data_IF_160014715489
#
_entry.id   IF_160014715489
#
_cell.length_a   1.000
_cell.length_b   1.000
_cell.length_c   1.000
_cell.angle_alpha   90.00
_cell.angle_beta   90.00
_cell.angle_gamma   90.00
#
_symmetry.space_group_name_H-M   'P 1'
#
loop_
_entity.id
_entity.type
_entity.pdbx_description
1 polymer ?
#
# COMPACT_ATOMS: atom_id res chain seq x y z
N UNK A 1 2.70 -12.86 -45.09
CA UNK A 1 2.16 -11.04 -44.75
C UNK A 1 3.11 -10.67 -43.62
N UNK A 2 3.55 -9.73 -43.71
CA UNK A 2 4.40 -9.11 -42.64
C UNK A 2 2.95 -8.39 -41.80
N UNK A 3 3.06 -8.47 -40.42
CA UNK A 3 2.00 -7.94 -39.30
C UNK A 3 2.34 -6.48 -39.68
N UNK A 4 1.22 -6.36 -39.83
CA UNK A 4 1.22 -4.60 -39.79
C UNK A 4 1.79 -4.05 -38.37
N UNK A 5 2.96 -3.05 -38.14
CA UNK A 5 3.06 -2.83 -37.30
C UNK A 5 2.05 -1.84 -36.35
N UNK A 6 1.79 -2.29 -35.29
CA UNK A 6 0.58 -1.84 -34.79
C UNK A 6 0.89 -0.44 -34.01
N UNK A 7 0.03 1.19 -34.57
CA UNK A 7 0.25 2.03 -34.14
C UNK A 7 0.21 1.85 -32.53
N UNK A 8 1.25 2.19 -31.65
CA UNK A 8 0.00 2.21 -30.05
C UNK A 8 -0.76 2.88 -29.71
N UNK A 9 -0.02 4.83 -30.16
CA UNK A 9 -0.89 5.71 -30.26
C UNK A 9 -2.04 5.76 -30.18
N UNK A 10 -2.32 5.12 -31.91
CA UNK A 10 -3.50 4.76 -32.27
C UNK A 10 -4.55 3.97 -31.50
N UNK A 11 -3.86 2.51 -31.18
CA UNK A 11 -3.99 1.72 -30.25
C UNK A 11 -5.02 2.39 -29.06
N UNK A 12 -4.15 2.73 -28.14
CA UNK A 12 -4.67 3.70 -27.20
C UNK A 12 -5.69 4.37 -27.14
N UNK A 13 -5.82 5.27 -27.93
CA UNK A 13 -7.02 6.34 -28.60
C UNK A 13 -7.77 5.64 -28.95
N UNK A 14 -8.00 4.67 -29.54
CA UNK A 14 -9.23 3.93 -29.97
C UNK A 14 -9.47 3.28 -28.77
N UNK A 15 -8.84 2.44 -27.72
CA UNK A 15 -9.38 2.04 -26.56
C UNK A 15 -9.90 2.70 -25.36
N UNK A 16 -9.63 4.33 -25.18
CA UNK A 16 -9.94 5.77 -24.76
C UNK A 16 -11.46 5.84 -25.43
N UNK A 17 -11.28 5.83 -26.69
CA UNK A 17 -12.67 6.45 -26.88
C UNK A 17 -13.89 5.58 -26.86
N UNK A 18 -13.65 4.19 -26.93
CA UNK A 18 -14.45 2.37 -26.55
C UNK A 18 -14.91 2.58 -25.30
N UNK A 19 -13.57 2.84 -24.40
CA UNK A 19 -14.09 3.25 -22.96
C UNK A 19 -14.81 4.24 -22.54
N UNK A 20 -15.26 5.30 -23.35
CA UNK A 20 -15.65 6.80 -22.97
C UNK A 20 -17.15 6.31 -23.28
N UNK A 21 -17.07 5.81 -24.70
CA UNK A 21 -18.67 5.78 -25.19
C UNK A 21 -19.22 4.71 -24.96
N UNK A 22 -18.68 3.75 -23.76
CA UNK A 22 -20.12 2.85 -23.39
C UNK A 22 -19.95 3.24 -22.07
N UNK A 23 -19.32 4.60 -21.32
CA UNK A 23 -19.24 5.07 -19.79
C UNK A 23 -19.88 6.90 -19.73
N UNK A 24 -20.92 6.91 -20.31
CA UNK A 24 -21.31 7.82 -20.28
C UNK A 24 -21.54 8.46 -18.77
N UNK A 25 -21.96 7.72 -18.30
CA UNK A 25 -22.55 8.70 -16.83
C UNK A 25 -21.71 8.38 -16.04
N UNK A 26 -20.23 7.61 -15.84
CA UNK A 26 -19.16 7.84 -15.38
C UNK A 26 -18.08 8.99 -15.54
N UNK A 27 -18.23 9.12 -17.29
CA UNK A 27 -17.86 10.40 -17.68
C UNK A 27 -17.91 12.05 -17.24
N UNK A 28 -19.82 11.85 -17.23
CA UNK A 28 -20.24 12.86 -16.41
C UNK A 28 -19.94 13.06 -15.30
N UNK A 29 -20.26 12.21 -14.23
CA UNK A 29 -19.70 12.28 -13.24
C UNK A 29 -17.88 12.37 -12.90
N UNK A 30 -17.16 11.66 -13.75
CA UNK A 30 -15.91 12.56 -13.67
C UNK A 30 -15.60 13.73 -13.60
N UNK A 31 -16.33 14.58 -14.62
CA UNK A 31 -16.58 16.00 -14.51
C UNK A 31 -16.89 16.62 -13.93
N UNK A 32 -18.26 16.16 -12.94
CA UNK A 32 -18.75 16.78 -11.82
C UNK A 32 -17.45 16.81 -10.34
N UNK A 33 -17.02 15.75 -10.45
CA UNK A 33 -16.18 15.27 -9.45
C UNK A 33 -15.02 15.98 -9.40
N UNK A 34 -14.27 16.40 -10.38
CA UNK A 34 -13.42 17.48 -10.55
C UNK A 34 -13.18 19.02 -10.53
N UNK A 35 -15.10 19.19 -10.51
CA UNK A 35 -15.10 20.34 -9.83
C UNK A 35 -14.88 20.71 -8.39
N UNK A 36 -14.68 19.11 -7.56
CA UNK A 36 -14.84 19.56 -6.08
C UNK A 36 -13.18 18.66 -5.26
N UNK A 37 -13.05 18.09 -6.37
CA UNK A 37 -11.84 17.11 -5.74
C UNK A 37 -10.48 17.43 -7.10
N UNK A 38 -9.67 17.89 -6.40
CA UNK A 38 -8.45 18.12 -7.70
C UNK A 38 -8.34 16.42 -8.59
N UNK A 39 -8.41 16.99 -9.65
CA UNK A 39 -8.54 15.41 -10.68
C UNK A 39 -9.52 14.69 -10.63
N UNK A 40 -10.16 15.01 -9.59
CA UNK A 40 -12.14 14.31 -9.33
C UNK A 40 -11.61 12.97 -8.66
N UNK A 41 -10.28 13.16 -7.84
CA UNK A 41 -10.05 12.06 -6.98
C UNK A 41 -9.12 12.49 -5.63
N UNK A 42 -9.67 11.39 -4.78
CA UNK A 42 -9.23 11.47 -3.25
C UNK A 42 -8.20 10.41 -2.92
N UNK A 43 -7.52 9.47 -4.08
CA UNK A 43 -6.76 8.18 -4.15
C UNK A 43 -6.23 7.94 -5.67
N UNK A 44 -4.78 8.38 -5.49
CA UNK A 44 -4.10 8.95 -6.70
C UNK A 44 -4.06 7.52 -7.65
N UNK A 45 -3.94 6.60 -6.50
CA UNK A 45 -3.83 5.22 -7.60
C UNK A 45 -5.15 4.08 -8.38
N UNK A 46 -6.34 5.16 -7.85
CA UNK A 46 -7.94 5.02 -8.78
C UNK A 46 -7.84 6.26 -9.88
N UNK A 47 -7.30 7.14 -10.02
CA UNK A 47 -7.07 7.72 -11.43
C UNK A 47 -6.32 7.33 -12.91
N UNK A 48 -7.38 7.26 -13.88
CA UNK A 48 -6.61 6.91 -15.18
C UNK A 48 -7.26 7.72 -15.97
N UNK A 49 -6.82 7.74 -17.19
CA UNK A 49 -7.19 8.14 -18.73
C UNK A 49 -8.12 7.17 -19.16
N UNK A 50 -9.11 7.98 -20.28
CA UNK A 50 -9.60 9.14 -19.78
C UNK A 50 -10.69 9.50 -18.84
N UNK A 51 -10.79 8.60 -17.97
CA UNK A 51 -11.71 9.02 -16.46
C UNK A 51 -11.90 7.94 -15.66
N UNK A 52 -11.46 7.78 -14.66
CA UNK A 52 -11.36 6.77 -13.27
C UNK A 52 -13.04 5.74 -13.70
N UNK A 53 -12.85 4.31 -13.51
CA UNK A 53 -13.92 3.57 -13.37
C UNK A 53 -14.55 3.86 -12.02
N UNK A 54 -16.10 4.11 -12.12
CA UNK A 54 -16.73 4.21 -11.02
C UNK A 54 -17.97 3.03 -10.58
N UNK A 55 -17.76 2.34 -9.53
CA UNK A 55 -18.83 1.65 -8.96
C UNK A 55 -19.67 2.24 -8.77
N UNK A 56 -21.43 1.82 -8.90
CA UNK A 56 -22.21 1.74 -8.36
C UNK A 56 -22.65 0.86 -7.03
N UNK A 57 -22.76 -0.05 -6.79
CA UNK A 57 -22.85 -1.84 -6.41
C UNK A 57 -21.78 -2.77 -6.83
N UNK A 58 -21.45 -3.87 -5.68
CA UNK A 58 -21.07 -5.06 -5.97
C UNK A 58 -21.81 -6.47 -5.61
N UNK A 59 -22.02 -8.01 -6.39
CA UNK A 59 -22.93 -8.67 -6.02
C UNK A 59 -21.62 -9.70 -6.05
N UNK A 60 -21.17 -10.59 -5.16
CA UNK A 60 -20.23 -11.59 -4.62
C UNK A 60 -19.26 -10.88 -5.26
N UNK A 61 -18.14 -11.62 -5.96
CA UNK A 61 -16.86 -10.86 -6.73
C UNK A 61 -16.87 -10.04 -7.82
N UNK A 62 -18.26 -9.69 -7.96
CA UNK A 62 -18.57 -8.92 -9.22
C UNK A 62 -19.19 -7.44 -8.98
N UNK A 63 -18.24 -6.37 -9.16
CA UNK A 63 -18.64 -5.23 -9.16
C UNK A 63 -19.72 -4.63 -10.71
N UNK A 64 -20.33 -3.71 -10.33
CA UNK A 64 -21.67 -3.11 -10.93
C UNK A 64 -20.97 -1.27 -11.36
N UNK A 65 -20.83 -1.05 -12.74
CA UNK A 65 -20.61 0.51 -12.72
C UNK A 65 -21.65 0.83 -12.89
N UNK A 66 -21.31 2.51 -13.00
CA UNK A 66 -22.87 3.31 -13.04
C UNK A 66 -22.81 3.56 -14.26
N UNK A 67 -22.95 2.65 -15.33
CA UNK A 67 -23.17 2.34 -16.00
C UNK A 67 -23.97 1.06 -16.78
N UNK A 68 -23.81 0.18 -15.74
CA UNK A 68 -24.66 -1.14 -15.51
C UNK A 68 -23.63 -2.58 -16.29
N UNK A 69 -22.57 -2.23 -16.29
CA UNK A 69 -21.54 -3.53 -16.90
C UNK A 69 -20.56 -3.91 -15.17
N UNK A 70 -21.01 -5.25 -15.41
CA UNK A 70 -20.82 -5.89 -14.95
C UNK A 70 -18.92 -6.63 -14.69
N UNK A 71 -17.84 -6.56 -13.71
CA UNK A 71 -16.58 -6.89 -13.77
C UNK A 71 -16.42 -7.61 -13.16
N UNK A 72 -16.10 -8.82 -13.33
CA UNK A 72 -15.25 -9.59 -12.45
C UNK A 72 -13.95 -8.91 -11.50
N UNK A 73 -14.12 -8.56 -10.14
CA UNK A 73 -13.14 -7.96 -9.30
C UNK A 73 -12.05 -9.05 -9.28
N UNK A 74 -10.86 -8.62 -9.98
CA UNK A 74 -9.66 -9.20 -9.47
C UNK A 74 -8.51 -8.48 -9.00
N UNK A 75 -8.84 -7.35 -8.78
CA UNK A 75 -8.15 -6.06 -7.92
C UNK A 75 -7.92 -6.53 -6.34
N UNK A 76 -9.33 -6.85 -5.95
CA UNK A 76 -9.72 -6.88 -4.64
C UNK A 76 -9.23 -5.43 -3.74
N UNK A 77 -9.42 -4.32 -3.77
CA UNK A 77 -9.20 -3.07 -3.38
C UNK A 77 -7.64 -3.21 -2.73
N UNK A 78 -6.67 -3.74 -3.74
CA UNK A 78 -5.41 -3.95 -3.67
C UNK A 78 -4.68 -4.52 -2.41
N UNK A 79 -5.27 -6.04 -2.26
CA UNK A 79 -5.35 -7.10 -1.30
C UNK A 79 -6.44 -6.93 -0.15
N UNK A 80 -6.89 -5.65 0.22
CA UNK A 80 -7.76 -5.55 1.35
C UNK A 80 -8.83 -5.82 1.71
N UNK A 81 -9.16 -6.36 0.21
CA UNK A 81 -11.27 -6.98 0.00
C UNK A 81 -10.74 -8.30 -0.25
N UNK A 82 -9.69 -8.93 0.33
CA UNK A 82 -9.83 -10.57 0.87
C UNK A 82 -11.41 -11.30 0.52
N UNK A 83 -12.00 -10.94 1.35
CA UNK A 83 -13.08 -11.54 1.73
C UNK A 83 -14.51 -10.93 0.79
N UNK A 84 -13.98 -10.50 -0.62
CA UNK A 84 -14.96 -9.47 -1.72
C UNK A 84 -15.72 -8.70 -0.85
N UNK A 85 -17.23 -8.52 -1.40
CA UNK A 85 -17.66 -7.41 -1.03
C UNK A 85 -19.09 -7.36 -0.10
N UNK A 86 -19.54 -8.48 0.12
CA UNK A 86 -20.83 -8.96 0.91
C UNK A 86 -20.57 -9.87 1.90
N UNK A 87 -19.89 -9.64 2.94
CA UNK A 87 -19.32 -10.93 4.16
C UNK A 87 -20.37 -10.39 4.93
N UNK A 88 -21.39 -11.59 5.33
CA UNK A 88 -22.65 -11.27 6.30
C UNK A 88 -21.72 -11.16 7.65
N UNK A 89 -20.82 -11.77 8.03
CA UNK A 89 -20.14 -11.81 9.34
C UNK A 89 -19.48 -10.42 9.80
N UNK A 90 -18.76 -9.71 8.64
CA UNK A 90 -18.67 -8.85 8.99
C UNK A 90 -19.52 -7.88 8.85
N UNK A 91 -20.53 -7.85 7.74
CA UNK A 91 -21.48 -6.50 8.61
C UNK A 91 -22.37 -6.87 9.62
N UNK A 92 -22.42 -8.13 10.22
CA UNK A 92 -23.25 -8.61 11.41
C UNK A 92 -22.58 -7.95 12.10
N UNK A 93 -21.64 -8.21 12.22
CA UNK A 93 -20.46 -7.73 13.28
C UNK A 93 -20.61 -6.37 13.50
N UNK A 94 -19.78 -5.23 12.25
CA UNK A 94 -20.21 -3.94 12.17
C UNK A 94 -21.82 -3.40 12.99
N UNK A 95 -23.10 -4.32 12.43
CA UNK A 95 -24.45 -3.44 13.06
C UNK A 95 -24.40 -4.01 14.18
N UNK A 96 -23.87 -5.06 14.48
CA UNK A 96 -24.07 -5.30 16.39
C UNK A 96 -23.48 -4.10 17.43
N UNK A 97 -21.87 -3.93 16.69
CA UNK A 97 -20.99 -2.62 16.95
C UNK A 97 -21.88 -1.65 17.10
N UNK A 98 -22.21 -0.82 16.23
CA UNK A 98 -23.01 0.26 16.07
C UNK A 98 -24.21 0.47 16.99
N UNK A 99 -25.38 -0.62 17.30
CA UNK A 99 -25.91 -1.02 18.27
C UNK A 99 -25.73 -0.79 19.91
N UNK A 100 -24.85 -0.80 19.71
CA UNK A 100 -23.67 -0.60 21.27
C UNK A 100 -23.12 0.60 21.43
N UNK A 101 -23.57 1.82 20.39
CA UNK A 101 -22.23 2.68 20.13
C UNK A 101 -21.34 2.79 19.69
N UNK A 102 -20.72 3.78 19.44
CA UNK A 102 -19.47 4.38 18.39
C UNK A 102 -18.66 5.62 19.16
N UNK A 103 -17.46 6.00 18.99
CA UNK A 103 -16.79 7.09 18.94
C UNK A 103 -16.26 7.37 20.43
N UNK A 104 -17.00 6.49 21.72
CA UNK A 104 -16.98 6.40 23.05
C UNK A 104 -15.62 7.36 23.88
N UNK A 105 -14.84 7.43 23.13
CA UNK A 105 -13.35 8.20 23.34
C UNK A 105 -12.63 7.44 25.22
N UNK A 106 -12.92 5.90 24.97
CA UNK A 106 -12.85 5.21 25.53
C UNK A 106 -11.75 4.03 25.34
N UNK A 107 -10.96 3.41 26.15
CA UNK A 107 -10.86 1.77 25.70
C UNK A 107 -12.17 0.59 25.73
N UNK A 108 -11.68 -0.36 24.80
CA UNK A 108 -12.75 -1.37 24.49
C UNK A 108 -12.49 -2.62 24.53
N UNK A 109 -13.40 -3.56 25.04
CA UNK A 109 -13.00 -5.26 25.34
C UNK A 109 -12.39 -5.73 23.78
N UNK A 110 -12.82 -5.24 22.93
CA UNK A 110 -12.52 -5.62 21.64
C UNK A 110 -10.92 -5.48 21.19
N UNK A 111 -10.83 -4.70 21.88
CA UNK A 111 -9.33 -3.90 21.17
C UNK A 111 -8.25 -5.26 21.66
N UNK A 112 -8.54 -5.97 23.30
CA UNK A 112 -7.76 -6.70 23.53
C UNK A 112 -7.86 -8.26 22.69
N UNK A 113 -8.80 -8.40 22.58
CA UNK A 113 -9.56 -9.77 21.33
C UNK A 113 -9.11 -9.26 20.11
N UNK A 114 -8.36 -8.45 19.52
CA UNK A 114 -7.96 -8.45 18.00
C UNK A 114 -6.41 -8.74 18.31
N UNK A 115 -5.89 -7.76 19.85
CA UNK A 115 -4.54 -7.93 19.83
C UNK A 115 -3.67 -9.63 19.98
N UNK A 116 -4.54 -9.70 20.95
CA UNK A 116 -4.59 -11.46 21.31
C UNK A 116 -4.41 -12.48 19.93
N UNK A 117 -5.24 -12.34 19.03
CA UNK A 117 -5.38 -12.57 17.78
C UNK A 117 -4.26 -12.49 16.86
N UNK A 118 -3.85 -11.18 17.12
CA UNK A 118 -2.88 -10.78 15.97
C UNK A 118 -1.52 -11.14 16.40
N UNK A 119 -1.05 -10.93 17.85
CA UNK A 119 0.30 -11.61 18.31
C UNK A 119 0.37 -13.31 18.36
N UNK A 120 -0.87 -13.93 18.24
CA UNK A 120 -0.60 -15.20 18.35
C UNK A 120 -0.90 -15.89 17.14
N UNK A 121 -0.98 -15.00 15.78
CA UNK A 121 -0.85 -15.59 14.48
C UNK A 121 0.47 -15.12 14.23
N UNK A 122 1.30 -13.98 14.60
CA UNK A 122 2.58 -13.78 14.12
C UNK A 122 3.55 -13.61 14.95
N UNK A 123 4.44 -14.91 15.24
CA UNK A 123 5.47 -14.69 15.89
C UNK A 123 6.14 -14.16 16.44
N UNK A 124 6.54 -12.80 15.28
CA UNK A 124 7.35 -11.53 15.77
C UNK A 124 6.77 -10.58 16.10
N UNK A 125 5.51 -10.77 16.47
CA UNK A 125 4.82 -9.35 16.86
C UNK A 125 4.60 -10.17 18.71
N UNK A 126 5.23 -9.29 19.54
CA UNK A 126 5.30 -9.99 20.71
C UNK A 126 3.81 -8.74 21.80
N UNK A 127 3.72 -7.92 20.82
CA UNK A 127 2.82 -6.76 21.35
C UNK A 127 2.38 -5.90 20.05
N UNK A 128 1.23 -5.31 20.25
CA UNK A 128 0.62 -4.30 18.95
C UNK A 128 0.19 -3.32 19.29
N UNK A 129 0.00 -2.30 18.74
CA UNK A 129 -0.51 -0.98 18.55
C UNK A 129 -1.54 -0.84 17.42
N UNK A 130 -2.95 -0.60 17.27
CA UNK A 130 -3.74 -0.37 16.28
C UNK A 130 -3.29 0.84 15.40
N UNK A 131 -3.52 1.02 14.03
CA UNK A 131 -3.39 2.68 13.93
C UNK A 131 -4.53 2.75 12.50
N UNK A 132 -4.56 3.53 12.17
CA UNK A 132 -6.06 3.61 11.21
C UNK A 132 -5.65 3.35 9.45
N UNK A 133 -4.01 3.47 8.93
CA UNK A 133 -3.96 2.86 7.75
C UNK A 133 -2.46 2.44 8.22
N UNK A 134 -2.01 1.47 7.20
CA UNK A 134 -0.60 1.01 7.06
C UNK A 134 0.31 2.10 6.62
N UNK A 135 0.18 3.40 5.75
CA UNK A 135 1.11 4.53 6.33
C UNK A 135 1.15 5.19 7.75
N UNK A 136 0.12 5.26 8.90
CA UNK A 136 -0.02 5.36 9.73
C UNK A 136 1.38 4.25 10.56
N UNK A 137 1.09 3.17 9.95
CA UNK A 137 1.37 1.97 11.06
C UNK A 137 3.38 2.26 10.76
N UNK A 138 3.57 2.45 9.41
CA UNK A 138 5.03 2.67 9.05
C UNK A 138 5.51 4.06 9.30
N UNK A 139 4.61 4.97 9.70
CA UNK A 139 5.17 6.04 10.35
C UNK A 139 5.50 6.35 11.74
N UNK A 140 4.87 5.05 13.01
CA UNK A 140 4.93 4.62 14.04
C UNK A 140 6.30 3.74 14.35
N UNK A 141 6.52 2.87 13.18
CA UNK A 141 7.57 1.83 13.05
C UNK A 141 8.66 2.77 13.09
N UNK A 142 8.88 3.30 12.20
CA UNK A 142 10.43 4.49 11.90
C UNK A 142 9.83 5.45 13.30
N UNK A 143 9.63 6.04 13.27
CA UNK A 143 9.62 7.26 14.41
C UNK A 143 9.64 6.07 15.73
N UNK A 144 9.24 5.33 16.01
CA UNK A 144 9.93 4.25 17.48
C UNK A 144 11.34 3.78 17.10
N UNK A 145 11.65 3.30 16.11
CA UNK A 145 12.94 3.14 15.48
C UNK A 145 14.07 4.05 15.95
N UNK A 146 13.92 5.57 15.25
CA UNK A 146 14.65 6.73 15.42
C UNK A 146 14.91 7.06 16.45
N UNK A 147 13.75 6.24 17.62
CA UNK A 147 13.77 7.26 18.96
C UNK A 147 14.59 6.01 19.65
N UNK A 148 14.65 5.02 19.79
CA UNK A 148 15.03 3.63 20.05
C UNK A 148 16.82 3.86 20.24
N UNK A 149 16.90 3.97 18.72
CA UNK A 149 18.26 4.32 18.42
C UNK A 149 19.26 5.07 18.06
N UNK A 150 18.33 6.69 18.35
CA UNK A 150 19.14 7.72 18.57
C UNK A 150 19.40 8.11 17.17
N UNK A 151 19.39 7.54 16.04
CA UNK A 151 19.84 7.52 14.77
C UNK A 151 19.29 8.08 13.75
N UNK A 152 19.73 8.50 13.12
CA UNK A 152 19.13 9.46 11.90
C UNK A 152 18.27 8.97 10.54
N UNK A 153 18.83 8.12 10.33
CA UNK A 153 18.76 7.69 8.71
C UNK A 153 18.21 6.09 8.64
N UNK A 154 16.89 6.51 7.81
CA UNK A 154 16.10 5.69 7.54
C UNK A 154 16.64 5.02 5.91
N UNK A 155 17.11 3.63 5.96
CA UNK A 155 17.25 3.03 4.69
C UNK A 155 15.93 2.31 4.01
N UNK A 156 16.04 2.47 2.84
CA UNK A 156 14.46 2.54 2.29
C UNK A 156 15.28 2.05 0.62
N UNK A 157 13.69 1.37 0.05
CA UNK A 157 14.51 0.70 -1.46
C UNK A 157 13.96 1.54 -2.59
N UNK A 158 14.40 1.59 -4.04
CA UNK A 158 13.74 1.99 -4.98
C UNK A 158 12.51 1.47 -5.06
N UNK A 159 11.79 2.17 -6.01
CA UNK A 159 9.88 1.31 -6.01
C UNK A 159 9.42 0.92 -4.77
N UNK A 160 9.67 1.32 -3.45
CA UNK A 160 9.16 1.01 -2.33
C UNK A 160 7.84 1.77 -2.11
N UNK A 161 6.65 0.82 -1.32
CA UNK A 161 6.17 1.68 -1.17
C UNK A 161 5.35 1.43 0.19
N UNK A 162 5.31 2.36 1.29
CA UNK A 162 4.79 2.15 2.39
C UNK A 162 4.10 3.47 3.46
N UNK A 163 3.48 3.79 2.16
CA UNK A 163 2.52 4.73 2.14
C UNK A 163 2.14 6.23 1.83
N UNK A 164 1.23 6.60 1.71
CA UNK A 164 1.15 8.01 1.18
C UNK A 164 1.71 8.94 1.37
N UNK A 165 2.87 8.84 2.35
CA UNK A 165 3.46 10.04 2.84
C UNK A 165 5.33 9.32 2.49
N UNK A 166 5.64 8.02 2.58
CA UNK A 166 6.27 6.85 2.59
C UNK A 166 6.69 6.68 1.02
N UNK A 167 6.47 7.26 -0.28
CA UNK A 167 6.40 6.32 -1.18
C UNK A 167 7.89 6.65 -2.36
N UNK A 168 8.28 5.50 -2.98
CA UNK A 168 9.78 5.36 -3.24
C UNK A 168 9.55 5.17 -4.50
N UNK A 169 8.85 4.66 -5.14
CA UNK A 169 8.34 4.99 -7.08
C UNK A 169 9.12 5.06 -8.07
N UNK A 170 9.40 6.23 -7.78
CA UNK A 170 10.41 7.77 -8.40
C UNK A 170 11.53 8.11 -7.87
N UNK A 171 11.97 7.21 -6.62
CA UNK A 171 12.98 8.03 -5.86
C UNK A 171 12.33 8.68 -4.68
N UNK A 172 13.01 9.29 -4.08
CA UNK A 172 12.06 10.24 -2.57
C UNK A 172 10.97 10.85 -3.38
N UNK A 173 9.79 10.57 -2.45
CA UNK A 173 8.73 11.25 -3.09
C UNK A 173 8.78 12.66 -2.72
N UNK A 174 8.14 13.75 -3.51
CA UNK A 174 7.86 14.89 -2.63
C UNK A 174 7.26 15.27 -1.70
N UNK A 175 6.57 14.52 -1.61
CA UNK A 175 5.28 14.68 -0.34
C UNK A 175 5.54 13.43 0.98
N UNK A 176 6.85 13.14 0.80
CA UNK A 176 7.59 12.24 2.05
C UNK A 176 7.77 13.17 3.06
N UNK A 177 7.54 12.28 3.84
CA UNK A 177 8.18 12.88 5.64
C UNK A 177 9.46 12.95 5.43
N UNK A 178 9.94 14.33 5.82
CA UNK A 178 11.04 14.44 5.43
C UNK A 178 12.04 13.82 6.47
N UNK A 179 12.28 12.48 6.37
CA UNK A 179 13.19 11.66 7.07
C UNK A 179 14.98 11.52 6.26
N UNK A 180 16.05 11.70 6.91
CA UNK A 180 17.58 11.21 6.34
C UNK A 180 17.46 9.71 5.76
N UNK A 181 16.75 9.64 4.69
CA UNK A 181 16.38 8.43 3.39
C UNK A 181 17.88 8.12 2.72
N UNK A 182 18.34 7.22 2.96
CA UNK A 182 19.41 6.39 2.33
C UNK A 182 18.63 5.16 1.20
N UNK A 183 18.06 5.47 -0.10
CA UNK A 183 17.81 4.78 -0.89
C UNK A 183 18.71 3.83 -1.40
N UNK A 184 18.49 2.82 -1.32
CA UNK A 184 19.32 1.55 -2.32
C UNK A 184 18.50 0.98 -3.46
N UNK A 185 18.85 0.28 -4.27
CA UNK A 185 18.14 -0.56 -5.19
C UNK A 185 17.86 -1.75 -4.48
N UNK A 186 16.49 -2.24 -4.81
CA UNK A 186 16.18 -3.63 -4.30
C UNK A 186 16.76 -4.70 -4.82
N UNK A 187 17.09 -5.65 -3.93
CA UNK A 187 17.33 -7.19 -4.41
C UNK A 187 19.28 -6.71 -4.69
N UNK A 188 19.53 -5.41 -4.89
CA UNK A 188 21.36 -5.41 -4.58
C UNK A 188 21.80 -5.41 -3.05
N UNK A 189 22.51 -6.73 -3.16
CA UNK A 189 22.66 -7.05 -1.61
C UNK A 189 24.28 -6.16 -1.78
N UNK A 190 24.99 -5.98 -2.53
CA UNK A 190 26.25 -5.14 -3.16
C UNK A 190 26.27 -3.55 -2.29
N UNK A 191 25.01 -3.17 -2.92
CA UNK A 191 24.15 -1.88 -2.46
C UNK A 191 24.05 -1.86 -1.10
N UNK A 192 23.38 -2.93 -0.66
CA UNK A 192 23.03 -2.62 1.07
C UNK A 192 24.79 -2.75 1.83
N UNK A 193 25.51 -3.74 1.69
CA UNK A 193 26.25 -3.83 2.28
C UNK A 193 27.40 -2.93 2.24
N UNK A 194 27.24 -1.96 1.32
CA UNK A 194 27.98 -0.80 0.67
C UNK A 194 27.74 -0.08 1.67
N UNK A 195 26.20 0.20 1.49
CA UNK A 195 25.63 1.81 2.16
C UNK A 195 26.04 1.36 4.19
N UNK A 196 25.81 -0.02 4.83
CA UNK A 196 26.50 -0.19 6.31
C UNK A 196 27.51 -0.15 6.09
N UNK A 197 28.28 -0.34 5.17
CA UNK A 197 29.74 -0.27 5.12
C UNK A 197 30.39 0.83 5.41
N UNK A 198 29.60 2.07 5.21
CA UNK A 198 30.01 3.66 4.78
C UNK A 198 28.97 3.86 5.71
N UNK A 199 27.98 3.47 6.26
CA UNK A 199 26.87 4.90 6.99
C UNK A 199 26.46 3.99 8.32
N UNK A 200 26.61 2.67 7.98
CA UNK A 200 25.59 1.64 9.33
C UNK A 200 25.82 2.36 10.40
N UNK A 201 26.71 3.14 11.44
CA UNK A 201 26.16 3.22 12.56
C UNK A 201 25.37 4.30 12.23
N UNK A 202 25.01 5.16 11.52
CA UNK A 202 23.43 6.22 11.77
C UNK A 202 22.21 5.57 11.10
N UNK A 203 22.74 4.46 10.59
CA UNK A 203 21.06 3.78 10.10
C UNK A 203 19.92 3.15 11.31
N UNK A 204 18.96 4.03 11.92
CA UNK A 204 18.19 3.81 12.71
C UNK A 204 17.32 2.00 12.55
N UNK A 205 16.69 1.99 11.04
CA UNK A 205 16.00 1.10 10.38
C UNK A 205 16.68 1.59 9.33
N UNK A 206 15.98 -0.24 8.73
CA UNK A 206 15.97 -0.62 7.28
C UNK A 206 14.20 -0.60 7.15
N UNK A 207 13.99 -0.23 6.25
CA UNK A 207 11.96 -0.71 5.89
C UNK A 207 12.27 -1.23 4.63
N UNK A 208 11.31 -2.47 4.76
CA UNK A 208 11.53 -3.26 3.35
C UNK A 208 10.19 -4.36 3.26
N UNK A 209 9.61 -3.85 2.34
CA UNK A 209 8.66 -4.87 1.57
C UNK A 209 9.44 -6.76 1.70
N UNK A 210 8.81 -7.54 1.84
CA UNK A 210 9.42 -9.02 1.55
C UNK A 210 8.87 -9.51 -0.19
N UNK A 211 7.96 -8.76 -0.42
CA UNK A 211 7.62 -8.87 -1.50
C UNK A 211 6.99 -7.24 -2.22
N UNK A 212 7.49 -6.27 -2.91
CA UNK A 212 7.41 -5.19 -3.45
C UNK A 212 5.81 -5.29 -3.76
N UNK A 213 4.88 -4.77 -3.54
CA UNK A 213 3.71 -4.59 -3.70
C UNK A 213 3.25 -3.46 -5.09
N UNK A 214 3.31 -2.63 -5.03
CA UNK A 214 3.14 -1.67 -5.64
C UNK A 214 3.84 -1.11 -6.48
N UNK A 215 5.65 -1.74 -6.60
CA UNK A 215 6.59 -2.00 -7.40
C UNK A 215 6.65 -3.05 -8.44
N UNK A 216 5.39 -3.66 -8.40
CA UNK A 216 4.88 -4.48 -9.32
C UNK A 216 4.92 -6.09 -8.86
N UNK A 217 4.49 -6.44 -7.63
CA UNK A 217 4.98 -7.78 -6.92
C UNK A 217 6.14 -8.13 -7.13
N UNK A 218 7.00 -7.70 -6.95
CA UNK A 218 8.56 -7.89 -7.06
C UNK A 218 8.98 -9.01 -5.54
N UNK A 219 9.05 -10.32 -6.03
CA UNK A 219 9.65 -10.68 -4.32
C UNK A 219 10.99 -10.55 -4.48
N UNK A 220 11.80 -10.53 -3.05
CA UNK A 220 12.94 -10.63 -2.54
C UNK A 220 13.63 -11.88 -3.42
N UNK A 221 14.88 -11.50 -3.64
CA UNK A 221 15.48 -12.30 -3.87
C UNK A 221 16.54 -12.89 -3.20
N UNK A 222 16.61 -14.61 -3.44
CA UNK A 222 17.42 -15.41 -2.52
C UNK A 222 18.42 -14.98 -1.56
N UNK A 223 18.69 -15.07 -0.34
CA UNK A 223 19.35 -14.21 0.20
C UNK A 223 19.70 -12.75 0.87
N UNK A 224 18.65 -11.97 -0.08
CA UNK A 224 18.41 -10.29 0.08
C UNK A 224 17.98 -10.43 1.92
N UNK A 225 17.06 -11.00 1.85
CA UNK A 225 16.73 -10.62 3.30
C UNK A 225 16.85 -11.01 4.89
N UNK A 226 17.75 -12.48 4.35
CA UNK A 226 18.55 -13.19 5.24
C UNK A 226 20.38 -11.99 5.65
N UNK A 227 20.26 -11.34 4.46
CA UNK A 227 21.78 -10.25 4.43
C UNK A 227 21.34 -8.78 5.07
N UNK A 228 19.53 -8.77 4.78
CA UNK A 228 19.30 -7.51 5.65
C UNK A 228 19.50 -7.53 7.20
N UNK A 229 18.87 -9.04 7.45
CA UNK A 229 18.26 -9.25 8.79
C UNK A 229 19.95 -9.73 9.55
N UNK A 230 20.60 -10.17 8.55
CA UNK A 230 22.25 -10.26 9.36
C UNK A 230 22.68 -8.84 9.85
N UNK A 231 23.30 -7.87 8.11
CA UNK A 231 23.33 -6.02 8.88
C UNK A 231 22.53 -5.66 10.25
N UNK A 232 21.34 -5.47 10.20
CA UNK A 232 20.44 -4.83 10.91
C UNK A 232 20.89 -5.06 12.66
N UNK A 233 21.23 -6.77 12.72
CA UNK A 233 21.87 -7.56 13.89
C UNK A 233 23.03 -6.56 14.54
N UNK A 234 23.85 -7.14 13.41
CA UNK A 234 25.49 -6.75 13.42
C UNK A 234 25.84 -4.98 13.38
N UNK A 235 25.10 -5.00 13.69
CA UNK A 235 24.73 -3.12 13.32
C UNK A 235 24.08 -2.28 14.46
N UNK A 236 23.21 -3.27 15.32
CA UNK A 236 22.28 -2.74 16.19
C UNK A 236 21.05 -1.96 15.59
N UNK A 237 20.75 -2.40 13.95
CA UNK A 237 20.02 -1.23 13.49
C UNK A 237 18.11 -2.39 12.97
N UNK A 238 17.20 -1.57 13.48
CA UNK A 238 16.05 -2.15 13.60
C UNK A 238 15.78 -2.64 11.55
N UNK A 239 14.83 -4.07 11.65
CA UNK A 239 14.57 -4.38 10.74
C UNK A 239 13.10 -4.30 10.61
N UNK A 240 12.95 -3.70 9.84
CA UNK A 240 11.23 -3.06 9.48
C UNK A 240 10.77 -4.12 8.17
N UNK A 241 10.00 -4.79 8.95
CA UNK A 241 9.17 -5.96 7.41
C UNK A 241 7.69 -4.83 6.91
N UNK A 242 7.32 -4.43 6.36
CA UNK A 242 6.39 -4.32 5.87
C UNK A 242 5.67 -4.84 4.97
N UNK A 243 4.45 -5.50 6.08
CA UNK A 243 3.94 -6.80 5.65
C UNK A 243 2.25 -5.85 5.70
N UNK A 244 2.14 -5.20 4.95
CA UNK A 244 0.87 -4.55 4.62
C UNK A 244 -0.10 -5.57 3.57
N UNK A 245 0.85 -5.93 2.75
CA UNK A 245 0.14 -6.71 1.71
C UNK A 245 0.71 -8.33 1.92
N UNK A 246 1.92 -8.70 2.44
CA UNK A 246 2.44 -9.94 2.80
C UNK A 246 2.48 -11.14 3.28
#
# INVERSE_FOLDING_TARGET
MPAAELDLDAALASAHASYADRRPRSAAMAAAAATVMPGGNTRTVLHFDPFPFRVEHAEGPVLVDVDGHRCVDLLGNYTAGLFGHQVPAVRDAVIAQLNRGWAIGATHPLEIELAELVCSRFESVEQVRFTNSGTEANLMAIGTALHITGRPKVLVFEEGYHGGVLSFAHGIGPLNVPHDYLMVPYNDVPAVQAAFAAQGGSIACVVVEPVQGSGGCIPAAPGFLEELRRLCTEHGTVLIFDEVMT
#
